data_IF_252176975559
#
_entry.id   IF_252176975559
#
_cell.length_a   1.000
_cell.length_b   1.000
_cell.length_c   1.000
_cell.angle_alpha   90.00
_cell.angle_beta   90.00
_cell.angle_gamma   90.00
#
_symmetry.space_group_name_H-M   'P 1'
#
loop_
_entity.id
_entity.type
_entity.pdbx_description
1 polymer ?
#
# COMPACT_ATOMS: atom_id res chain seq x y z
N UNK A 1 -9.66 17.10 -15.22
CA UNK A 1 -8.54 16.04 -15.09
C UNK A 1 -9.62 15.45 -16.60
N UNK A 2 -8.46 14.43 -16.63
CA UNK A 2 -9.03 13.21 -17.72
C UNK A 2 -9.49 11.89 -17.26
N UNK A 3 -10.73 11.89 -17.41
CA UNK A 3 -10.73 10.03 -17.18
C UNK A 3 -9.96 8.95 -18.16
N UNK A 4 -9.52 8.19 -17.24
CA UNK A 4 -8.46 7.23 -17.60
C UNK A 4 -8.91 5.81 -17.76
N UNK A 5 -10.77 5.66 -17.33
CA UNK A 5 -11.30 4.54 -17.32
C UNK A 5 -11.07 3.39 -18.29
N UNK A 6 -11.22 4.70 -19.77
CA UNK A 6 -10.60 3.62 -21.29
C UNK A 6 -9.51 3.07 -21.30
N UNK A 7 -8.49 3.44 -20.20
CA UNK A 7 -7.59 2.32 -20.20
C UNK A 7 -7.22 1.22 -20.00
N UNK A 8 -8.12 1.10 -18.16
CA UNK A 8 -8.74 -0.37 -18.13
C UNK A 8 -9.64 -1.24 -19.15
N UNK A 9 -10.48 -0.69 -20.04
CA UNK A 9 -11.17 -1.14 -20.78
C UNK A 9 -10.47 -1.76 -22.00
N UNK A 10 -9.27 -1.52 -22.57
CA UNK A 10 -8.36 -1.95 -23.34
C UNK A 10 -7.65 -2.80 -22.87
N UNK A 11 -7.48 -3.43 -21.33
CA UNK A 11 -6.42 -4.27 -20.90
C UNK A 11 -6.79 -5.78 -21.90
N UNK A 12 -7.83 -6.36 -21.97
CA UNK A 12 -8.22 -7.22 -23.05
C UNK A 12 -7.32 -7.68 -24.06
N UNK A 13 -6.96 -6.07 -24.62
CA UNK A 13 -6.69 -6.02 -26.20
C UNK A 13 -4.92 -6.16 -26.01
N UNK A 14 -4.40 -6.12 -24.58
CA UNK A 14 -2.83 -6.02 -24.56
C UNK A 14 -2.61 -6.66 -23.80
N UNK A 15 -2.78 -8.53 -24.08
CA UNK A 15 -2.75 -9.43 -23.50
C UNK A 15 -1.04 -9.40 -23.10
N UNK A 16 -0.14 -9.25 -23.66
CA UNK A 16 1.25 -8.82 -23.42
C UNK A 16 1.76 -7.92 -22.21
N UNK A 17 0.62 -6.93 -21.95
CA UNK A 17 1.00 -6.00 -20.70
C UNK A 17 1.23 -6.52 -19.21
N UNK A 18 2.79 -5.96 -19.21
CA UNK A 18 3.40 -6.39 -18.04
C UNK A 18 3.02 -5.55 -16.74
N UNK A 19 2.92 -4.17 -17.22
CA UNK A 19 2.97 -3.01 -16.91
C UNK A 19 1.80 -2.09 -16.95
N UNK A 20 0.79 -1.46 -15.95
CA UNK A 20 -0.22 -0.60 -16.32
C UNK A 20 0.63 0.64 -15.24
N UNK A 21 0.69 1.92 -16.15
CA UNK A 21 1.08 2.99 -15.35
C UNK A 21 -0.23 4.42 -15.62
N UNK A 22 -0.90 4.37 -15.10
CA UNK A 22 -1.75 5.35 -15.02
C UNK A 22 -1.07 6.74 -14.08
N UNK A 23 -1.52 7.96 -15.04
CA UNK A 23 -0.57 9.42 -14.45
C UNK A 23 -1.83 10.24 -14.81
N UNK A 24 -2.00 11.07 -13.35
CA UNK A 24 -2.66 12.32 -13.53
C UNK A 24 -4.35 12.52 -14.07
N UNK A 25 -5.00 11.86 -13.05
CA UNK A 25 -6.58 11.07 -14.01
C UNK A 25 -7.74 11.11 -13.08
N UNK A 26 -8.42 10.88 -13.61
CA UNK A 26 -9.63 10.28 -12.59
C UNK A 26 -9.78 8.72 -12.66
N UNK A 27 -10.60 7.97 -12.17
CA UNK A 27 -11.35 7.06 -12.43
C UNK A 27 -12.57 6.67 -12.23
N UNK A 28 -13.45 7.38 -13.36
CA UNK A 28 -15.16 7.71 -13.06
C UNK A 28 -16.10 5.96 -13.14
N UNK A 29 -15.11 5.14 -13.92
CA UNK A 29 -15.79 3.62 -14.06
C UNK A 29 -14.32 2.69 -13.99
N UNK A 30 -14.25 1.59 -13.61
CA UNK A 30 -13.77 0.60 -13.14
C UNK A 30 -14.72 -0.57 -13.97
N UNK A 31 -13.83 -1.12 -14.46
CA UNK A 31 -15.02 -1.94 -15.23
C UNK A 31 -14.65 -3.56 -14.52
N UNK A 32 -15.69 -4.21 -14.03
CA UNK A 32 -15.80 -5.55 -13.84
C UNK A 32 -14.45 -5.85 -13.73
N UNK A 33 -13.64 -6.63 -12.57
CA UNK A 33 -12.22 -7.43 -12.90
C UNK A 33 -12.42 -7.96 -13.89
N UNK A 34 -11.12 -7.72 -15.02
CA UNK A 34 -10.94 -8.73 -16.09
C UNK A 34 -10.22 -9.43 -15.46
N UNK A 35 -9.96 -10.83 -16.22
CA UNK A 35 -8.40 -11.58 -15.43
C UNK A 35 -7.43 -11.31 -16.55
N UNK A 36 -5.95 -10.56 -16.47
CA UNK A 36 -5.49 -10.22 -17.47
C UNK A 36 -3.96 -11.14 -16.72
N UNK A 37 -3.52 -11.98 -17.48
CA UNK A 37 -2.64 -13.39 -17.08
C UNK A 37 -1.33 -12.51 -17.01
N UNK A 38 -1.05 -11.16 -17.36
CA UNK A 38 0.49 -10.84 -17.78
C UNK A 38 0.36 -9.79 -16.63
N UNK A 39 -0.41 -8.92 -16.25
CA UNK A 39 -0.29 -7.59 -15.24
C UNK A 39 0.43 -8.20 -13.99
N UNK A 40 1.41 -7.66 -13.87
CA UNK A 40 2.28 -7.71 -12.70
C UNK A 40 2.21 -6.21 -11.78
N UNK A 41 2.58 -5.14 -12.66
CA UNK A 41 2.98 -3.91 -11.87
C UNK A 41 1.58 -3.07 -12.08
N UNK A 42 0.89 -2.43 -11.02
CA UNK A 42 -0.16 -1.08 -11.51
C UNK A 42 0.44 0.02 -10.62
N UNK A 43 0.34 1.29 -11.30
CA UNK A 43 0.99 2.49 -10.66
C UNK A 43 -0.41 3.33 -11.00
N UNK A 44 -0.70 4.18 -10.03
CA UNK A 44 -1.54 5.42 -9.99
C UNK A 44 -0.70 6.39 -9.43
N UNK A 45 -0.36 7.59 -10.25
CA UNK A 45 -0.27 8.70 -9.79
C UNK A 45 -0.91 9.97 -10.08
N UNK A 46 -1.26 10.48 -9.22
CA UNK A 46 -2.05 11.78 -8.85
C UNK A 46 -3.49 11.66 -8.96
N UNK A 47 -3.86 10.43 -8.35
CA UNK A 47 -5.91 10.59 -9.08
C UNK A 47 -6.55 11.38 -7.60
N UNK A 48 -7.56 12.08 -7.94
CA UNK A 48 -8.41 12.38 -7.15
C UNK A 48 -9.24 10.85 -7.04
N UNK A 49 -9.29 10.43 -5.82
CA UNK A 49 -10.35 9.19 -5.66
C UNK A 49 -11.07 9.36 -4.16
N UNK A 50 -12.55 9.30 -4.01
CA UNK A 50 -12.83 8.68 -2.71
C UNK A 50 -12.45 7.72 -1.82
N UNK A 51 -12.99 7.31 -0.58
CA UNK A 51 -13.01 6.10 -0.28
C UNK A 51 -14.16 5.09 -1.09
N UNK A 52 -14.38 5.26 -1.35
CA UNK A 52 -15.40 4.41 -2.28
C UNK A 52 -14.75 4.02 -3.59
N UNK A 53 -14.57 4.96 -4.39
CA UNK A 53 -13.21 4.48 -5.50
C UNK A 53 -11.87 3.59 -5.41
N UNK A 54 -11.46 4.23 -3.99
CA UNK A 54 -10.70 3.15 -3.85
C UNK A 54 -10.73 1.64 -3.52
N UNK A 55 -12.05 1.57 -3.07
CA UNK A 55 -12.35 -0.14 -2.30
C UNK A 55 -12.94 -0.26 -3.81
N UNK A 56 -13.47 0.16 -4.57
CA UNK A 56 -13.76 -0.78 -6.10
C UNK A 56 -12.05 -0.86 -6.71
N UNK A 57 -11.29 -0.08 -6.88
CA UNK A 57 -9.94 -0.46 -7.60
C UNK A 57 -8.92 -1.53 -6.46
N UNK A 58 -9.00 -1.50 -4.77
CA UNK A 58 -8.58 -2.60 -4.47
C UNK A 58 -9.17 -4.23 -4.90
N UNK A 59 -10.95 -3.90 -4.66
CA UNK A 59 -11.86 -4.84 -5.70
C UNK A 59 -11.29 -5.42 -6.85
N UNK A 60 -11.25 -4.58 -7.66
CA UNK A 60 -10.62 -4.83 -9.04
C UNK A 60 -9.00 -5.07 -9.20
N UNK A 61 -7.95 -5.07 -8.30
CA UNK A 61 -7.14 -5.77 -8.71
C UNK A 61 -7.01 -6.60 -7.58
N UNK A 62 -8.11 -7.21 -6.88
CA UNK A 62 -7.73 -9.04 -6.53
C UNK A 62 -8.46 -9.93 -7.71
N UNK A 63 -8.93 -9.11 -8.97
CA UNK A 63 -8.82 -9.68 -9.97
C UNK A 63 -7.84 -10.38 -10.89
N UNK A 64 -6.60 -9.28 -10.54
CA UNK A 64 -5.42 -9.75 -11.11
C UNK A 64 -4.83 -10.91 -10.74
N UNK A 65 -4.75 -12.03 -10.94
CA UNK A 65 -4.34 -12.99 -10.67
C UNK A 65 -2.30 -12.45 -10.20
N UNK A 66 -1.73 -12.20 -11.20
CA UNK A 66 -0.27 -12.58 -10.88
C UNK A 66 0.49 -10.81 -10.38
N UNK A 67 -0.38 -10.00 -10.38
CA UNK A 67 -0.57 -8.22 -9.90
C UNK A 67 0.81 -8.74 -8.68
N UNK A 68 2.08 -8.24 -8.93
CA UNK A 68 2.75 -8.51 -7.33
C UNK A 68 3.31 -7.35 -6.92
N UNK A 69 3.15 -6.20 -7.84
CA UNK A 69 3.53 -5.12 -7.04
C UNK A 69 2.53 -3.75 -7.62
N UNK A 70 2.10 -3.23 -6.01
CA UNK A 70 1.12 -2.03 -6.78
C UNK A 70 1.76 -1.03 -5.92
N UNK A 71 1.51 0.65 -6.78
CA UNK A 71 1.86 1.90 -6.26
C UNK A 71 0.69 2.54 -6.21
N UNK A 72 0.22 3.42 -5.03
CA UNK A 72 -0.24 4.79 -5.03
C UNK A 72 0.79 5.62 -4.71
N UNK A 73 0.56 6.80 -5.70
CA UNK A 73 0.85 7.97 -5.38
C UNK A 73 0.09 9.21 -5.74
N UNK A 74 0.43 9.98 -4.38
CA UNK A 74 -0.54 11.62 -4.21
C UNK A 74 -2.07 10.87 -4.25
N UNK A 75 -2.23 9.90 -3.46
CA UNK A 75 -3.86 9.78 -3.47
C UNK A 75 -4.79 9.81 -1.94
N UNK A 76 -5.28 10.82 -1.65
CA UNK A 76 -5.65 10.82 -0.44
C UNK A 76 -6.74 9.42 -0.36
N UNK A 77 -6.53 9.00 0.88
CA UNK A 77 -7.04 7.85 1.86
C UNK A 77 -7.88 8.14 2.90
N UNK A 78 -8.03 9.30 3.05
CA UNK A 78 -8.73 9.97 4.27
C UNK A 78 -10.25 10.53 4.49
N UNK A 79 -10.76 10.54 3.04
CA UNK A 79 -11.88 10.72 3.20
C UNK A 79 -13.29 10.20 3.26
N UNK A 80 -13.92 9.50 4.02
CA UNK A 80 -15.15 8.38 3.48
C UNK A 80 -15.32 7.76 4.88
N UNK A 81 -16.42 6.32 4.37
CA UNK A 81 -16.79 5.52 5.36
C UNK A 81 -15.59 4.07 5.78
N UNK A 82 -14.85 5.08 6.84
CA UNK A 82 -14.00 3.74 7.43
C UNK A 82 -13.95 2.51 7.13
N UNK A 83 -15.05 1.91 8.05
CA UNK A 83 -15.36 0.69 8.05
C UNK A 83 -15.80 -0.32 6.75
N UNK A 84 -16.00 0.39 5.92
CA UNK A 84 -15.67 0.00 4.24
C UNK A 84 -13.97 -0.17 3.83
N UNK A 85 -13.63 1.13 4.00
CA UNK A 85 -12.10 0.77 3.48
C UNK A 85 -11.35 0.07 4.55
N UNK A 86 -11.24 -0.04 5.66
CA UNK A 86 -10.57 -0.99 6.57
C UNK A 86 -10.98 -2.60 6.21
N UNK A 87 -12.40 -2.95 5.49
CA UNK A 87 -12.92 -4.40 5.21
C UNK A 87 -12.16 -4.04 3.88
N UNK A 88 -12.04 -3.38 3.24
CA UNK A 88 -11.71 -3.37 1.28
C UNK A 88 -10.03 -4.14 1.92
N UNK A 89 -8.91 -2.94 2.58
CA UNK A 89 -7.68 -3.50 2.68
C UNK A 89 -7.50 -4.88 3.17
N UNK A 90 -8.24 -5.32 4.58
CA UNK A 90 -8.20 -6.53 5.12
C UNK A 90 -8.70 -7.59 4.07
N UNK A 91 -9.34 -7.51 3.30
CA UNK A 91 -10.05 -7.94 2.16
C UNK A 91 -9.12 -8.45 0.71
N UNK A 92 -8.45 -7.24 0.74
CA UNK A 92 -7.22 -6.76 -0.42
C UNK A 92 -5.91 -7.40 0.10
N UNK A 93 -5.40 -7.40 1.55
CA UNK A 93 -4.02 -7.80 1.85
C UNK A 93 -4.51 -9.92 1.96
N UNK A 94 -5.60 -10.16 1.87
CA UNK A 94 -5.75 -11.86 2.37
C UNK A 94 -6.05 -12.50 0.91
N UNK A 95 -6.39 -11.64 0.03
CA UNK A 95 -6.61 -12.38 -1.26
C UNK A 95 -5.74 -11.89 -2.46
N UNK A 96 -5.12 -10.62 -2.45
CA UNK A 96 -4.36 -10.39 -3.72
C UNK A 96 -2.71 -10.83 -3.45
N UNK A 97 -2.33 -11.47 -4.27
CA UNK A 97 -0.93 -11.99 -4.87
C UNK A 97 0.27 -11.29 -4.50
N UNK A 98 -0.06 -9.65 -3.91
CA UNK A 98 0.70 -8.96 -4.11
C UNK A 98 1.91 -9.02 -2.73
N UNK A 99 3.36 -8.95 -3.84
CA UNK A 99 4.21 -8.95 -2.53
C UNK A 99 5.20 -7.28 -2.15
N UNK A 100 4.72 -5.95 -2.88
CA UNK A 100 4.76 -4.96 -3.03
C UNK A 100 3.95 -4.16 -2.70
N UNK A 101 4.04 -3.25 -2.17
CA UNK A 101 2.80 -2.15 -1.63
C UNK A 101 3.50 -0.70 -1.78
N UNK A 102 3.26 0.02 -2.18
CA UNK A 102 3.89 1.50 -1.94
C UNK A 102 2.75 2.36 -2.14
N UNK A 103 2.75 3.36 -1.31
CA UNK A 103 1.62 4.46 -0.62
C UNK A 103 2.38 5.57 -0.53
N UNK A 104 2.97 6.32 -1.51
CA UNK A 104 3.76 7.25 -1.48
C UNK A 104 2.98 9.02 -1.06
N UNK A 105 2.98 9.54 -0.43
CA UNK A 105 2.15 10.79 -0.58
C UNK A 105 0.92 10.76 -0.50
N UNK A 106 0.37 10.13 0.39
CA UNK A 106 -1.08 9.32 0.64
C UNK A 106 -1.87 10.12 1.66
N UNK A 107 -1.46 10.96 2.43
CA UNK A 107 -1.76 11.69 3.23
C UNK A 107 -2.43 10.92 4.36
N UNK A 108 -1.70 9.41 4.87
CA UNK A 108 -1.84 8.56 6.16
C UNK A 108 -2.21 9.33 7.36
N UNK A 109 -2.90 9.82 7.64
CA UNK A 109 -3.93 9.81 8.92
C UNK A 109 -3.67 8.56 9.74
N UNK A 110 -4.17 9.12 11.18
CA UNK A 110 -3.91 8.32 11.82
C UNK A 110 -4.54 6.94 11.80
N UNK A 111 -6.10 7.00 11.86
CA UNK A 111 -7.08 6.00 11.22
C UNK A 111 -6.76 5.37 9.67
N UNK A 112 -6.19 5.95 8.86
CA UNK A 112 -5.59 5.18 7.50
C UNK A 112 -4.45 4.48 8.29
N UNK A 113 -3.66 5.23 9.12
CA UNK A 113 -2.74 3.99 9.55
C UNK A 113 -2.85 2.86 10.25
N UNK A 114 -3.97 2.88 11.40
CA UNK A 114 -4.42 2.00 12.28
C UNK A 114 -5.67 0.76 11.36
N UNK A 115 -5.94 1.24 10.07
CA UNK A 115 -6.68 0.21 9.18
C UNK A 115 -5.82 -0.15 8.30
N UNK A 116 -4.56 -0.08 7.72
CA UNK A 116 -3.37 -0.37 7.09
C UNK A 116 -2.55 -1.54 8.41
N UNK A 117 -2.70 -1.23 9.82
CA UNK A 117 -1.54 -2.26 10.30
C UNK A 117 -2.60 -3.18 10.86
N UNK A 118 -4.13 -2.46 10.84
CA UNK A 118 -5.42 -3.79 11.55
C UNK A 118 -5.11 -4.83 10.50
N UNK A 119 -4.74 -4.28 8.92
CA UNK A 119 -4.80 -4.90 7.67
C UNK A 119 -3.70 -6.00 7.31
N UNK A 120 -2.50 -5.70 7.61
CA UNK A 120 -1.36 -6.05 7.91
C UNK A 120 -1.23 -7.97 8.67
N UNK A 121 -2.43 -7.13 9.56
CA UNK A 121 -2.12 -8.81 10.64
C UNK A 121 -3.16 -9.70 10.21
N UNK A 122 -3.89 -9.53 8.91
CA UNK A 122 -4.47 -10.58 8.11
C UNK A 122 -3.76 -11.13 6.44
N UNK A 123 -2.62 -10.55 6.54
CA UNK A 123 -1.83 -11.66 5.62
C UNK A 123 -1.05 -11.98 6.00
N UNK A 124 -1.39 -13.33 4.86
CA UNK A 124 -0.34 -14.57 5.00
C UNK A 124 0.64 -14.41 4.32
N UNK A 125 0.97 -13.32 3.32
CA UNK A 125 2.27 -13.70 2.18
C UNK A 125 3.32 -12.09 2.69
N UNK A 126 4.70 -12.67 2.20
CA UNK A 126 5.71 -11.68 2.49
C UNK A 126 5.42 -10.78 1.70
N UNK A 127 5.68 -9.66 2.33
CA UNK A 127 4.86 -8.53 1.88
C UNK A 127 6.09 -6.98 1.91
N UNK A 128 6.47 -6.65 1.05
CA UNK A 128 7.30 -5.51 1.15
C UNK A 128 6.38 -3.83 1.03
N UNK A 129 5.71 -3.30 2.39
CA UNK A 129 5.44 -2.21 2.40
C UNK A 129 6.14 -0.82 2.64
N UNK A 130 6.03 -0.36 1.37
CA UNK A 130 6.43 1.05 1.20
C UNK A 130 5.73 2.35 1.53
N UNK A 131 6.01 3.36 2.56
CA UNK A 131 5.07 4.43 3.33
C UNK A 131 6.01 5.57 3.19
N UNK A 132 6.76 5.89 2.28
CA UNK A 132 7.74 6.84 1.89
C UNK A 132 7.12 8.75 1.45
N UNK A 133 7.65 9.14 2.21
CA UNK A 133 6.80 11.24 1.75
C UNK A 133 5.25 11.16 2.02
N UNK A 134 5.15 10.14 3.48
CA UNK A 134 3.74 11.03 3.98
C UNK A 134 4.11 11.34 5.43
N UNK A 135 4.00 12.49 5.12
CA UNK A 135 4.65 13.46 6.18
C UNK A 135 3.57 14.08 7.64
N UNK A 136 2.14 13.22 7.16
CA UNK A 136 1.42 13.05 8.68
C UNK A 136 1.26 11.69 9.24
N UNK A 137 2.38 10.77 9.29
CA UNK A 137 2.67 10.11 9.66
C UNK A 137 3.52 9.98 11.15
N UNK A 138 2.49 9.74 12.38
CA UNK A 138 3.42 10.06 13.10
C UNK A 138 4.06 9.17 13.97
N UNK A 139 4.51 9.29 15.32
CA UNK A 139 5.53 8.22 15.92
C UNK A 139 4.29 6.94 16.31
N UNK A 140 2.91 7.69 16.54
CA UNK A 140 2.41 6.26 17.02
C UNK A 140 1.98 5.53 16.03
N UNK A 141 1.38 6.00 15.10
CA UNK A 141 1.15 5.34 13.54
C UNK A 141 2.33 4.42 13.24
N UNK A 142 3.75 5.00 13.25
CA UNK A 142 4.81 4.32 12.80
C UNK A 142 4.57 3.32 14.17
N UNK A 143 4.84 3.05 15.22
CA UNK A 143 4.78 2.10 15.88
C UNK A 143 3.93 1.10 15.94
N UNK A 144 2.46 1.53 15.76
CA UNK A 144 1.70 0.48 15.70
C UNK A 144 1.57 -0.49 13.95
N UNK A 145 2.66 -0.06 13.21
CA UNK A 145 2.73 -0.10 12.10
C UNK A 145 3.94 -1.45 12.27
N UNK A 146 4.93 -0.74 13.11
CA UNK A 146 5.83 -2.02 13.58
C UNK A 146 5.36 -3.30 14.19
N UNK A 147 4.36 -2.79 15.00
CA UNK A 147 3.60 -3.75 16.22
C UNK A 147 2.85 -5.60 15.15
N UNK A 148 2.29 -4.53 13.87
CA UNK A 148 1.53 -5.09 13.23
C UNK A 148 2.52 -6.07 12.23
N UNK A 149 3.51 -5.53 11.93
CA UNK A 149 4.64 -6.19 10.87
C UNK A 149 5.74 -7.47 11.84
N UNK A 150 5.58 -6.88 12.92
CA UNK A 150 6.66 -7.59 14.03
C UNK A 150 6.44 -9.37 13.65
N UNK A 151 5.02 -9.57 14.18
CA UNK A 151 4.46 -11.17 14.20
C UNK A 151 5.07 -11.94 12.38
N UNK A 152 4.76 -10.91 11.35
CA UNK A 152 4.77 -11.34 10.41
C UNK A 152 6.16 -11.97 9.80
N UNK A 153 6.16 -13.49 9.30
CA UNK A 153 7.58 -14.02 9.04
C UNK A 153 8.22 -13.11 7.38
N UNK A 154 9.53 -12.52 7.50
CA UNK A 154 9.24 -12.37 5.97
C UNK A 154 8.71 -10.48 5.70
N UNK A 155 7.98 -9.91 6.33
CA UNK A 155 7.86 -8.79 5.85
C UNK A 155 9.17 -7.75 5.88
N UNK A 156 8.65 -6.86 5.10
CA UNK A 156 9.68 -5.70 4.99
C UNK A 156 9.07 -4.10 4.46
N UNK A 157 8.85 -3.33 5.78
CA UNK A 157 8.64 -1.95 6.05
C UNK A 157 10.30 -1.17 5.69
N UNK A 158 9.35 0.15 4.42
CA UNK A 158 10.19 1.03 4.09
C UNK A 158 8.95 2.66 4.54
N UNK A 159 9.74 3.31 5.42
CA UNK A 159 9.04 4.48 5.72
C UNK A 159 9.59 5.26 5.93
N UNK A 160 9.43 6.66 5.08
CA UNK A 160 9.98 8.10 5.40
C UNK A 160 9.65 8.75 7.36
N UNK A 161 10.47 8.85 7.68
CA UNK A 161 10.13 9.29 9.07
C UNK A 161 10.82 11.04 9.36
N UNK A 162 9.68 11.63 10.30
CA UNK A 162 9.75 12.97 10.10
C UNK A 162 10.78 13.06 10.88
N UNK A 163 12.00 13.74 11.23
CA UNK A 163 13.17 13.81 11.71
C UNK A 163 13.20 13.93 12.92
N UNK A 164 12.11 14.56 13.85
CA UNK A 164 12.12 15.11 15.36
C UNK A 164 11.39 13.30 16.37
N UNK A 165 10.72 12.71 15.28
CA UNK A 165 9.98 11.76 15.82
C UNK A 165 11.24 10.02 15.79
N UNK A 166 12.34 10.78 14.53
CA UNK A 166 13.24 9.68 14.70
C UNK A 166 13.75 8.82 15.27
N UNK A 167 14.55 9.23 16.38
CA UNK A 167 15.14 8.80 17.87
C UNK A 167 14.58 7.95 18.58
N UNK A 168 13.09 7.95 18.87
CA UNK A 168 11.69 7.75 19.33
C UNK A 168 11.72 6.41 18.59
N UNK A 169 11.56 6.67 17.50
CA UNK A 169 10.68 5.26 16.28
C UNK A 169 12.15 4.03 16.24
N UNK A 170 13.29 4.63 16.01
CA UNK A 170 14.46 3.79 16.06
C UNK A 170 14.57 3.05 17.12
N UNK A 171 14.28 3.64 18.84
CA UNK A 171 14.65 3.33 19.75
C UNK A 171 13.93 2.12 20.22
N UNK A 172 12.21 2.19 19.93
CA UNK A 172 11.35 1.65 19.85
C UNK A 172 11.21 0.15 18.37
N UNK A 173 11.67 0.66 17.57
CA UNK A 173 11.96 -0.68 16.83
C UNK A 173 12.90 -1.37 17.32
N UNK A 174 14.32 -1.31 17.81
CA UNK A 174 15.14 -1.73 18.54
C UNK A 174 14.79 -2.93 19.56
N UNK A 175 13.65 -2.66 20.53
CA UNK A 175 12.79 -3.13 21.13
C UNK A 175 12.13 -4.52 20.61
N UNK A 176 12.00 -4.33 19.60
CA UNK A 176 11.11 -5.77 18.62
C UNK A 176 12.14 -6.27 17.82
N UNK A 177 11.87 -7.47 17.21
CA UNK A 177 12.35 -8.40 16.96
C UNK A 177 12.56 -7.93 15.22
N UNK A 178 13.33 -7.32 14.93
CA UNK A 178 13.44 -6.15 13.52
C UNK A 178 15.01 -5.97 13.32
N UNK A 179 15.28 -6.07 12.23
CA UNK A 179 16.41 -5.39 11.21
C UNK A 179 15.92 -3.86 10.91
N UNK A 180 16.96 -3.07 11.03
CA UNK A 180 16.78 -1.64 10.92
C UNK A 180 18.48 -1.61 9.83
N UNK A 181 17.71 -1.07 8.66
CA UNK A 181 18.58 -0.45 7.67
C UNK A 181 18.17 1.25 7.59
N UNK A 182 19.74 2.17 8.08
CA UNK A 182 19.40 3.76 7.98
C UNK A 182 20.50 3.71 7.14
N UNK A 183 20.21 3.33 5.50
CA UNK A 183 21.43 3.61 4.85
C UNK A 183 20.82 5.12 4.03
N UNK A 184 19.73 5.15 4.17
CA UNK A 184 18.81 6.11 3.20
C UNK A 184 18.78 7.43 3.82
N UNK A 185 18.69 8.45 2.85
CA UNK A 185 18.32 9.57 3.87
C UNK A 185 17.27 10.08 3.72
N UNK A 186 17.33 10.11 5.24
CA UNK A 186 15.69 10.38 5.50
C UNK A 186 15.06 9.17 5.36
N UNK A 187 15.03 8.02 4.93
CA UNK A 187 14.23 6.89 4.88
C UNK A 187 15.05 5.36 5.56
N UNK A 188 13.94 4.89 5.91
CA UNK A 188 13.86 3.66 6.92
C UNK A 188 13.49 2.89 6.61
N UNK A 189 14.58 0.84 6.51
CA UNK A 189 13.67 -0.20 6.20
C UNK A 189 14.01 -0.77 7.44
N UNK A 190 12.69 -1.08 7.48
CA UNK A 190 12.79 -2.36 8.82
C UNK A 190 12.04 -3.42 8.10
N UNK A 191 12.83 -4.56 8.62
CA UNK A 191 12.73 -5.67 8.42
C UNK A 191 11.93 -6.57 9.09
N UNK A 192 11.20 -7.42 9.29
CA UNK A 192 10.58 -8.29 10.60
C UNK A 192 11.66 -9.28 10.44
N UNK A 193 12.52 -9.97 11.48
CA UNK A 193 13.11 -11.02 11.64
C UNK A 193 12.32 -11.50 11.85
N UNK A 194 12.13 -12.94 10.93
CA UNK A 194 11.69 -14.21 10.91
C UNK A 194 12.47 -15.24 11.33
N UNK A 195 11.98 -15.89 12.92
CA UNK A 195 12.89 -17.33 13.39
C UNK A 195 12.64 -17.60 12.46
N UNK A 196 13.65 -18.27 11.61
CA UNK A 196 13.89 -19.63 10.53
C UNK A 196 13.91 -20.33 11.61
#
# INVERSE_FOLDING_TARGET
MDDLSFVVEWLPTLPALETLCLGHGMLDHLPAPIPHDCLRHVSFDTFLMSAEEVTLLLDWTCGLVRLEHISFRNIYLGEGPRASMQRALRHWFSRANITYVRLACCDLDEDAVADVASALGSSTWPLALDLVQNDQLDLQGACRLLDALAPLATCTLRVTLVAKDRNEILSYAHQLPMIIDDSGDDEYTFFSGGRV
#
